data_IF_962764559630
#
_entry.id   IF_962764559630
#
_cell.length_a   1.000
_cell.length_b   1.000
_cell.length_c   1.000
_cell.angle_alpha   90.00
_cell.angle_beta   90.00
_cell.angle_gamma   90.00
#
_symmetry.space_group_name_H-M   'P 1'
#
loop_
_entity.id
_entity.type
_entity.pdbx_description
1 polymer ?
#
# COMPACT_ATOMS: atom_id res chain seq x y z
N UNK A 1 1.24 27.02 -22.15
CA UNK A 1 0.48 25.55 -22.43
C UNK A 1 1.63 24.55 -22.27
N UNK A 2 1.01 23.75 -21.14
CA UNK A 2 1.49 22.28 -20.65
C UNK A 2 1.60 21.55 -21.41
N UNK A 3 2.37 21.01 -21.88
CA UNK A 3 2.35 20.04 -22.44
C UNK A 3 1.42 18.42 -22.25
N UNK A 4 0.42 17.83 -23.07
CA UNK A 4 0.04 16.92 -23.17
C UNK A 4 0.20 15.16 -22.90
N UNK A 5 1.95 15.42 -23.14
CA UNK A 5 2.57 14.44 -22.27
C UNK A 5 2.79 14.13 -21.28
N UNK A 6 2.03 15.08 -20.08
CA UNK A 6 2.38 15.30 -19.14
C UNK A 6 1.23 14.59 -18.37
N UNK A 7 0.41 14.85 -18.29
CA UNK A 7 -0.90 14.05 -18.36
C UNK A 7 -0.85 12.41 -18.12
N UNK A 8 -0.42 11.81 -19.58
CA UNK A 8 -0.62 10.75 -18.83
C UNK A 8 0.83 10.11 -18.00
N UNK A 9 1.46 10.73 -17.84
CA UNK A 9 2.62 9.96 -17.40
C UNK A 9 2.49 10.12 -15.67
N UNK A 10 1.42 11.65 -15.47
CA UNK A 10 1.16 11.55 -13.86
C UNK A 10 0.16 11.23 -13.98
N UNK A 11 -1.19 10.50 -14.63
CA UNK A 11 -2.02 9.70 -14.75
C UNK A 11 -1.35 7.90 -14.52
N UNK A 12 -0.42 7.72 -14.94
CA UNK A 12 0.77 6.58 -14.53
C UNK A 12 1.26 6.45 -13.84
N UNK A 13 1.17 7.50 -13.05
CA UNK A 13 2.21 7.26 -11.77
C UNK A 13 1.04 7.27 -10.74
N UNK A 14 -0.09 8.33 -10.38
CA UNK A 14 -1.24 8.27 -9.39
C UNK A 14 -1.80 7.07 -9.75
N UNK A 15 -2.25 6.49 -10.82
CA UNK A 15 -2.36 5.14 -11.18
C UNK A 15 -1.75 4.02 -10.42
N UNK A 16 -0.41 4.01 -10.50
CA UNK A 16 0.73 2.99 -10.05
C UNK A 16 0.68 2.69 -8.37
N UNK A 17 0.36 4.12 -8.06
CA UNK A 17 1.13 4.36 -6.60
C UNK A 17 -0.58 4.13 -6.08
N UNK A 18 -2.01 4.25 -6.78
CA UNK A 18 -3.08 3.95 -5.85
C UNK A 18 -3.32 2.67 -5.87
N UNK A 19 -2.95 1.69 -7.18
CA UNK A 19 -2.56 0.22 -7.37
C UNK A 19 -2.02 -0.56 -6.22
N UNK A 20 -0.52 -0.21 -5.76
CA UNK A 20 0.39 -0.51 -5.27
C UNK A 20 0.04 -0.38 -3.51
N UNK A 21 -0.88 1.47 -3.37
CA UNK A 21 -1.40 0.99 -2.02
C UNK A 21 -2.97 0.07 -2.20
N UNK A 22 -3.19 -0.25 -2.28
CA UNK A 22 -4.52 -1.21 -2.64
C UNK A 22 -3.56 -2.60 -2.37
N UNK A 23 -2.15 -3.01 -3.12
CA UNK A 23 -1.98 -4.15 -3.16
C UNK A 23 -0.83 -4.56 -1.71
N UNK A 24 -0.34 -2.90 -1.14
CA UNK A 24 0.12 -3.37 0.01
C UNK A 24 -0.91 -3.53 1.50
N UNK A 25 -2.10 -2.99 0.86
CA UNK A 25 -3.37 -3.17 2.24
C UNK A 25 -3.29 -4.46 2.28
N UNK A 26 -3.83 -4.95 1.28
CA UNK A 26 -4.37 -6.47 1.26
C UNK A 26 -3.04 -7.37 1.36
N UNK A 27 -1.72 -7.01 0.99
CA UNK A 27 -0.50 -7.94 1.66
C UNK A 27 -0.77 -7.51 3.38
N UNK A 28 -0.95 -6.43 3.86
CA UNK A 28 -1.40 -6.21 5.59
C UNK A 28 -2.53 -7.65 5.99
N UNK A 29 -3.50 -6.84 5.19
CA UNK A 29 -4.94 -7.73 5.64
C UNK A 29 -4.21 -9.26 5.24
N UNK A 30 -3.47 -10.52 4.82
CA UNK A 30 -3.13 -11.05 4.41
C UNK A 30 -2.12 -11.72 5.57
N UNK A 31 -1.52 -10.38 6.64
CA UNK A 31 -0.94 -11.07 7.45
C UNK A 31 -1.89 -10.88 8.60
N UNK A 32 -2.90 -10.71 9.05
CA UNK A 32 -3.87 -10.70 10.08
C UNK A 32 -4.65 -12.29 9.64
N UNK A 33 -5.08 -12.86 11.26
CA UNK A 33 -5.87 -13.77 11.19
C UNK A 33 -7.05 -13.87 10.51
N UNK A 34 -8.04 -12.82 9.82
CA UNK A 34 -9.07 -12.79 9.47
C UNK A 34 -8.67 -13.25 7.58
N UNK A 35 -9.36 -14.33 7.76
CA UNK A 35 -9.31 -14.99 6.14
C UNK A 35 -10.34 -14.35 5.14
N UNK A 36 -10.27 -13.84 3.47
CA UNK A 36 -10.62 -13.35 2.60
C UNK A 36 -9.81 -13.53 1.51
N UNK A 37 -10.79 -13.48 0.09
CA UNK A 37 -10.53 -13.79 -0.98
C UNK A 37 -9.90 -12.50 -1.82
N UNK A 38 -8.58 -12.69 -1.81
CA UNK A 38 -7.57 -11.34 -2.08
C UNK A 38 -7.41 -11.20 -3.77
N UNK A 39 -8.36 -11.86 -4.09
CA UNK A 39 -8.63 -12.16 -6.02
C UNK A 39 -9.81 -12.24 -6.22
N UNK A 40 -10.42 -12.50 -5.62
CA UNK A 40 -11.65 -11.44 -5.89
C UNK A 40 -12.05 -10.73 -6.71
N UNK A 41 -12.85 -11.46 -8.46
CA UNK A 41 -13.82 -12.36 -8.54
C UNK A 41 -13.35 -13.35 -8.91
N UNK A 42 -12.17 -13.25 -9.70
CA UNK A 42 -11.30 -14.59 -9.98
C UNK A 42 -10.75 -16.01 -9.48
N UNK A 43 -10.72 -15.11 -8.41
CA UNK A 43 -10.31 -16.79 -7.13
C UNK A 43 -11.20 -16.67 -5.97
N UNK A 44 -11.77 -17.59 -5.64
CA UNK A 44 -12.42 -17.93 -4.23
C UNK A 44 -11.99 -18.07 -3.36
N UNK A 45 -10.93 -18.56 -3.72
CA UNK A 45 -9.93 -19.33 -2.13
C UNK A 45 -9.67 -18.15 -1.19
N UNK A 46 -10.15 -18.83 0.14
CA UNK A 46 -9.93 -17.83 1.57
C UNK A 46 -8.53 -18.05 2.02
N UNK A 47 -7.52 -17.24 2.26
CA UNK A 47 -6.35 -17.14 2.52
C UNK A 47 -5.62 -16.06 3.94
N UNK A 48 -5.27 -16.46 4.49
CA UNK A 48 -4.47 -15.62 5.75
C UNK A 48 -3.45 -16.65 6.06
N UNK A 49 -2.36 -15.76 7.05
CA UNK A 49 -1.22 -16.04 7.27
C UNK A 49 -1.57 -15.89 8.70
N UNK A 50 -1.80 -15.34 9.94
CA UNK A 50 -2.49 -15.34 11.08
C UNK A 50 -1.08 -15.31 11.75
N UNK A 51 -0.67 -13.95 11.56
CA UNK A 51 0.55 -13.36 12.57
C UNK A 51 0.19 -12.80 13.85
N UNK A 52 -1.10 -11.78 13.40
CA UNK A 52 -1.38 -10.83 14.61
C UNK A 52 -3.16 -10.63 13.96
N UNK A 53 -3.92 -10.13 15.27
CA UNK A 53 -5.21 -9.89 15.11
C UNK A 53 -5.65 -8.90 14.12
N UNK A 54 -6.75 -8.38 13.43
CA UNK A 54 -6.34 -6.68 12.45
C UNK A 54 -6.79 -5.65 13.46
N UNK A 55 -7.81 -6.05 14.82
CA UNK A 55 -7.79 -5.07 15.90
C UNK A 55 -6.10 -5.11 17.12
N UNK A 56 -5.42 -5.65 16.46
CA UNK A 56 -3.90 -5.61 17.15
C UNK A 56 -3.39 -4.13 17.01
N UNK A 57 -3.52 -2.79 17.89
CA UNK A 57 -3.05 -1.85 18.45
C UNK A 57 -1.65 -2.02 17.90
N UNK A 58 -0.63 -2.62 18.25
CA UNK A 58 0.58 -2.67 18.37
C UNK A 58 1.02 -2.97 17.01
N UNK A 59 0.30 -3.91 15.65
CA UNK A 59 0.78 -4.04 14.69
C UNK A 59 0.02 -3.20 13.73
N UNK A 60 -0.96 -2.30 14.06
CA UNK A 60 -1.69 -1.16 13.47
C UNK A 60 -0.65 0.12 13.26
N UNK A 61 0.00 0.53 14.77
CA UNK A 61 0.74 1.53 14.94
C UNK A 61 2.21 1.10 14.25
N UNK A 62 2.36 0.23 14.71
CA UNK A 62 4.16 -0.43 13.77
C UNK A 62 3.61 -0.07 12.19
N UNK A 63 2.75 -0.56 11.80
CA UNK A 63 2.53 -0.35 9.84
C UNK A 63 2.03 1.11 9.57
N UNK A 64 1.89 2.01 10.96
CA UNK A 64 1.71 3.65 10.65
C UNK A 64 3.18 4.23 10.82
N UNK A 65 3.64 3.28 11.63
CA UNK A 65 5.23 4.05 11.84
C UNK A 65 6.01 3.79 10.39
N UNK A 66 5.87 2.54 10.15
CA UNK A 66 6.79 2.20 8.80
C UNK A 66 6.27 2.87 7.61
N UNK A 67 4.70 3.35 7.61
CA UNK A 67 4.26 4.35 6.24
C UNK A 67 4.95 5.65 6.31
N UNK A 68 5.03 6.26 7.51
CA UNK A 68 5.40 8.05 8.20
C UNK A 68 6.92 7.72 7.35
N UNK A 69 8.16 6.61 8.34
CA UNK A 69 9.18 6.20 7.45
C UNK A 69 9.28 6.94 6.52
N UNK A 70 8.74 5.27 5.56
CA UNK A 70 8.85 5.50 4.41
C UNK A 70 8.49 6.69 3.56
N UNK A 71 7.42 7.65 3.95
CA UNK A 71 6.94 8.66 3.18
C UNK A 71 8.17 9.87 3.68
N UNK A 72 8.54 9.95 4.64
CA UNK A 72 9.45 11.01 4.94
C UNK A 72 10.70 10.40 4.04
N UNK A 73 11.23 9.31 4.32
CA UNK A 73 12.18 9.03 3.44
C UNK A 73 12.52 9.46 2.11
N UNK A 74 11.28 9.33 1.31
CA UNK A 74 10.77 9.64 0.29
C UNK A 74 10.55 11.18 0.20
N UNK A 75 10.04 11.82 0.44
CA UNK A 75 10.09 13.34 0.90
C UNK A 75 11.47 13.66 1.02
N UNK A 76 12.51 13.23 1.54
CA UNK A 76 13.61 13.92 1.79
C UNK A 76 14.39 13.90 0.26
N UNK A 77 14.35 12.76 0.47
CA UNK A 77 14.93 12.48 -0.82
C UNK A 77 14.94 12.98 -1.94
N UNK A 78 13.04 13.26 -2.46
CA UNK A 78 12.44 14.34 -3.43
C UNK A 78 13.08 15.67 -3.07
N UNK A 79 13.22 15.81 -2.12
CA UNK A 79 13.42 17.28 -1.84
C UNK A 79 14.50 18.10 -2.01
N UNK A 80 15.51 16.95 -2.36
CA UNK A 80 17.26 17.06 -2.80
C UNK A 80 17.66 17.82 -1.35
N UNK A 81 17.22 17.70 -0.07
CA UNK A 81 17.93 17.92 0.48
C UNK A 81 19.25 16.60 1.68
N UNK A 82 19.28 15.47 0.47
CA UNK A 82 20.36 14.42 0.49
C UNK A 82 20.53 13.90 -1.00
#
# INVERSE_FOLDING_TARGET
MFGYSSGILYGFIGFISGFLGVMLHLLGDLMTYQKFKPLWPFDQREIAYGFFESKSDTANKGFLALGIVGFMGYAIISSGAI
#
